data_IF_097944044565
#
_entry.id   IF_097944044565
#
_cell.length_a   1.000
_cell.length_b   1.000
_cell.length_c   1.000
_cell.angle_alpha   90.00
_cell.angle_beta   90.00
_cell.angle_gamma   90.00
#
_symmetry.space_group_name_H-M   'P 1'
#
loop_
_entity.id
_entity.type
_entity.pdbx_description
1 polymer ?
#
# COMPACT_ATOMS: atom_id res chain seq x y z
N UNK A 1 0.81 12.26 11.33
CA UNK A 1 0.44 11.55 12.63
C UNK A 1 -0.67 10.79 12.78
N UNK A 2 -1.65 11.46 12.33
CA UNK A 2 -3.02 10.47 12.63
C UNK A 2 -3.13 9.59 11.69
N UNK A 3 -2.68 9.25 10.78
CA UNK A 3 -2.56 8.12 9.43
C UNK A 3 -2.15 7.03 10.41
N UNK A 4 -0.87 7.34 10.73
CA UNK A 4 0.22 6.40 11.22
C UNK A 4 -0.28 5.47 12.55
N UNK A 5 -0.60 6.51 13.40
CA UNK A 5 -2.17 5.66 14.36
C UNK A 5 -2.81 4.75 13.79
N UNK A 6 -3.74 5.43 13.06
CA UNK A 6 -4.83 4.24 12.45
C UNK A 6 -3.87 2.98 11.58
N UNK A 7 -3.28 3.34 10.92
CA UNK A 7 -2.98 2.29 10.40
C UNK A 7 -2.21 1.31 11.13
N UNK A 8 -1.31 1.45 12.71
CA UNK A 8 -0.44 0.69 13.21
C UNK A 8 -1.83 0.39 14.46
N UNK A 9 -2.87 0.86 14.58
CA UNK A 9 -3.89 0.92 15.38
C UNK A 9 -4.59 -0.16 14.69
N UNK A 10 -4.34 -0.35 13.42
CA UNK A 10 -5.36 -1.52 12.82
C UNK A 10 -5.13 -3.03 13.07
N UNK A 11 -3.35 -2.27 12.85
CA UNK A 11 -2.51 -3.78 12.55
C UNK A 11 -2.85 -4.68 14.54
N UNK A 12 -2.71 -3.78 15.32
CA UNK A 12 -3.08 -3.98 16.83
C UNK A 12 -4.33 -5.22 17.12
N UNK A 13 -5.22 -3.94 16.55
CA UNK A 13 -6.42 -4.55 16.53
C UNK A 13 -6.90 -5.63 15.64
N UNK A 14 -6.50 -5.87 14.39
CA UNK A 14 -6.52 -7.22 13.79
C UNK A 14 -5.91 -7.90 14.57
N UNK A 15 -4.90 -8.30 15.06
CA UNK A 15 -4.18 -9.62 15.75
C UNK A 15 -5.00 -9.37 17.07
N UNK A 16 -5.53 -8.86 17.49
CA UNK A 16 -6.11 -9.38 18.90
C UNK A 16 -7.71 -9.30 18.86
N UNK A 17 -8.43 -8.88 17.80
CA UNK A 17 -9.27 -9.54 17.00
C UNK A 17 -9.17 -11.27 16.58
N UNK A 18 -8.40 -11.46 16.18
CA UNK A 18 -7.63 -12.86 15.65
C UNK A 18 -7.78 -13.70 16.60
N UNK A 19 -7.00 -13.06 17.85
CA UNK A 19 -6.77 -14.14 19.24
C UNK A 19 -7.93 -14.23 19.99
N UNK A 20 -8.73 -13.04 19.75
CA UNK A 20 -10.31 -13.06 20.64
C UNK A 20 -11.00 -14.13 20.10
N UNK A 21 -11.03 -14.12 18.76
CA UNK A 21 -12.03 -15.27 18.15
C UNK A 21 -11.16 -16.58 18.24
N UNK A 22 -9.87 -16.71 18.44
CA UNK A 22 -8.66 -18.18 18.38
C UNK A 22 -9.62 -18.98 19.42
N UNK A 23 -9.86 -17.85 20.87
CA UNK A 23 -10.17 -18.48 22.09
C UNK A 23 -12.11 -17.84 22.43
N UNK A 24 -12.62 -17.88 21.38
CA UNK A 24 -14.06 -18.06 21.58
C UNK A 24 -14.00 -19.34 21.27
N UNK A 25 -14.59 -19.77 22.82
CA UNK A 25 -15.39 -21.25 22.84
C UNK A 25 -16.87 -20.81 22.36
N UNK A 26 -16.84 -21.47 20.92
CA UNK A 26 -17.86 -21.79 20.25
C UNK A 26 -18.56 -20.19 19.17
N UNK A 27 -19.83 -20.75 18.71
CA UNK A 27 -20.15 -19.53 17.93
C UNK A 27 -21.16 -18.45 18.73
N UNK A 28 -20.90 -17.10 18.35
CA UNK A 28 -21.89 -16.17 19.08
C UNK A 28 -23.46 -17.02 18.69
N UNK A 29 -23.99 -17.48 20.22
CA UNK A 29 -25.36 -17.15 20.43
C UNK A 29 -25.82 -16.40 20.67
N UNK A 30 -26.19 -15.45 19.69
CA UNK A 30 -26.73 -14.31 19.61
C UNK A 30 -27.89 -14.13 20.76
N UNK A 31 -28.16 -13.51 21.72
CA UNK A 31 -29.55 -13.22 22.86
C UNK A 31 -30.86 -12.92 21.74
N UNK A 32 -31.73 -13.29 22.43
CA UNK A 32 -33.39 -13.19 21.40
C UNK A 32 -33.54 -11.65 20.96
N UNK A 33 -33.06 -10.80 22.24
CA UNK A 33 -32.92 -9.05 21.76
C UNK A 33 -32.50 -9.10 20.77
N UNK A 34 -31.31 -9.20 20.60
CA UNK A 34 -29.85 -8.98 19.36
C UNK A 34 -30.39 -9.61 18.58
N UNK A 35 -31.03 -10.98 17.94
CA UNK A 35 -31.93 -11.24 16.67
C UNK A 35 -32.95 -10.11 16.18
N UNK A 36 -34.00 -9.60 17.43
CA UNK A 36 -34.57 -8.84 16.97
C UNK A 36 -34.28 -7.73 16.35
N UNK A 37 -33.32 -6.78 17.00
CA UNK A 37 -32.50 -5.81 16.58
C UNK A 37 -31.90 -5.97 15.15
N UNK A 38 -31.19 -7.13 14.92
CA UNK A 38 -30.68 -7.51 13.75
C UNK A 38 -31.87 -7.28 12.30
N UNK A 39 -32.78 -8.06 13.19
CA UNK A 39 -34.09 -8.09 12.15
C UNK A 39 -34.41 -7.16 11.67
N UNK A 40 -34.86 -6.17 12.83
CA UNK A 40 -35.70 -4.76 12.39
C UNK A 40 -34.44 -3.58 11.80
N UNK A 41 -32.97 -4.18 11.45
CA UNK A 41 -32.58 -2.65 11.43
C UNK A 41 -31.76 -3.53 9.67
N UNK A 42 -32.28 -4.95 9.39
CA UNK A 42 -32.17 -6.22 8.40
C UNK A 42 -30.72 -5.96 8.12
N UNK A 43 -29.87 -5.98 8.99
CA UNK A 43 -28.56 -5.71 9.13
C UNK A 43 -28.08 -7.61 8.92
N UNK A 44 -27.03 -7.82 7.65
CA UNK A 44 -26.74 -8.98 7.24
C UNK A 44 -25.83 -9.78 8.48
N UNK A 45 -25.49 -11.45 8.73
CA UNK A 45 -25.64 -11.83 9.30
C UNK A 45 -24.10 -11.89 10.04
N UNK A 46 -23.56 -11.24 11.34
CA UNK A 46 -22.28 -10.99 11.92
C UNK A 46 -21.78 -12.37 11.17
N UNK A 47 -20.73 -12.04 10.23
CA UNK A 47 -19.90 -12.62 9.86
C UNK A 47 -18.13 -12.21 10.18
N UNK A 48 -18.31 -12.60 11.06
CA UNK A 48 -16.57 -12.54 12.19
C UNK A 48 -15.16 -12.66 11.30
N UNK A 49 -14.94 -13.21 10.18
CA UNK A 49 -14.26 -12.96 9.13
C UNK A 49 -14.29 -11.88 8.35
N UNK A 50 -15.35 -11.60 7.57
CA UNK A 50 -15.81 -10.54 7.07
C UNK A 50 -15.27 -9.13 7.96
N UNK A 51 -15.25 -8.77 9.70
CA UNK A 51 -14.72 -8.06 10.43
C UNK A 51 -13.43 -7.89 10.25
N UNK A 52 -12.50 -9.06 9.77
CA UNK A 52 -11.28 -9.51 9.81
C UNK A 52 -10.84 -9.07 8.49
N UNK A 53 -11.23 -9.05 7.50
CA UNK A 53 -11.26 -8.43 6.12
C UNK A 53 -11.88 -6.85 6.00
N UNK A 54 -12.00 -6.60 6.78
CA UNK A 54 -12.44 -4.72 6.69
C UNK A 54 -11.37 -4.16 5.76
N UNK A 55 -12.32 -3.71 4.56
CA UNK A 55 -10.72 -3.25 3.78
C UNK A 55 -9.73 -1.97 4.75
N UNK A 56 -8.71 -1.85 4.45
CA UNK A 56 -7.82 -1.20 4.56
C UNK A 56 -7.87 0.18 3.98
N UNK A 57 -8.48 1.30 4.61
CA UNK A 57 -8.20 2.72 3.59
C UNK A 57 -6.56 3.17 2.84
N UNK A 58 -6.74 2.62 1.95
CA UNK A 58 -5.49 3.98 1.66
C UNK A 58 -5.74 4.92 0.84
N UNK A 59 -4.74 6.00 1.00
CA UNK A 59 -4.86 7.31 1.28
C UNK A 59 -3.93 8.18 -0.42
N UNK A 60 -4.15 8.45 -0.84
CA UNK A 60 -3.05 9.23 -2.09
C UNK A 60 -2.31 10.34 -1.59
N UNK A 61 -2.61 10.62 -0.55
CA UNK A 61 -2.23 11.43 0.74
C UNK A 61 -0.97 10.90 1.79
N UNK A 62 -1.06 9.32 2.04
CA UNK A 62 0.04 9.33 2.22
C UNK A 62 1.49 8.72 1.98
N UNK A 63 1.48 9.02 1.05
CA UNK A 63 2.67 9.33 0.44
C UNK A 63 2.88 10.45 -0.80
N UNK A 64 3.73 10.69 -0.76
CA UNK A 64 4.00 11.44 -2.07
C UNK A 64 5.25 10.77 -3.16
N UNK A 65 4.79 10.81 -4.48
CA UNK A 65 5.67 10.56 -5.62
C UNK A 65 6.40 11.69 -6.67
N UNK A 66 7.93 11.91 -6.23
CA UNK A 66 8.24 13.03 -7.04
C UNK A 66 9.13 12.75 -8.51
N UNK A 67 9.46 13.46 -8.96
CA UNK A 67 10.28 13.09 -10.35
C UNK A 67 11.21 14.26 -9.91
N UNK A 68 12.51 13.45 -10.36
CA UNK A 68 13.75 14.43 -9.61
C UNK A 68 14.10 15.72 -11.02
N UNK A 69 14.25 16.69 -10.53
CA UNK A 69 14.88 18.01 -11.55
C UNK A 69 15.72 17.95 -12.38
N UNK A 70 16.46 16.72 -12.03
CA UNK A 70 17.33 16.35 -13.02
C UNK A 70 17.28 15.20 -14.11
N UNK A 71 15.88 15.32 -15.21
CA UNK A 71 16.03 14.37 -16.44
C UNK A 71 16.75 13.04 -16.37
N UNK A 72 17.92 13.23 -16.16
CA UNK A 72 19.42 12.12 -15.92
C UNK A 72 19.00 11.35 -15.23
N UNK A 73 18.42 11.42 -14.31
CA UNK A 73 18.89 10.77 -12.88
C UNK A 73 17.46 9.41 -13.38
N UNK A 74 16.59 9.76 -14.11
CA UNK A 74 15.73 8.87 -14.55
C UNK A 74 16.42 7.61 -15.86
N UNK A 75 17.78 7.60 -15.91
CA UNK A 75 18.15 6.98 -17.21
C UNK A 75 18.71 6.11 -16.16
N UNK A 76 19.14 6.07 -14.82
CA UNK A 76 19.79 4.79 -14.08
C UNK A 76 19.38 3.74 -13.55
N UNK A 77 20.05 2.42 -13.10
CA UNK A 77 19.50 1.47 -13.05
C UNK A 77 18.84 1.07 -11.56
N UNK A 78 17.56 0.76 -12.12
CA UNK A 78 16.17 0.70 -11.01
C UNK A 78 16.39 0.27 -9.35
N UNK A 79 17.65 -0.60 -9.12
CA UNK A 79 17.60 -1.23 -8.25
C UNK A 79 17.70 -0.66 -6.93
N UNK A 80 18.74 -0.07 -7.10
CA UNK A 80 19.01 0.66 -5.06
C UNK A 80 18.84 2.42 -5.51
N UNK A 81 19.52 3.15 -6.56
CA UNK A 81 18.99 4.81 -6.50
C UNK A 81 17.70 5.32 -6.71
N UNK A 82 16.89 4.45 -7.12
CA UNK A 82 16.04 5.43 -8.16
C UNK A 82 14.55 5.04 -7.31
N UNK A 83 14.16 4.33 -6.40
CA UNK A 83 13.08 4.39 -5.44
C UNK A 83 13.48 5.47 -4.55
N UNK A 84 14.97 5.28 -4.18
CA UNK A 84 15.23 6.95 -3.43
C UNK A 84 14.88 8.11 -3.94
N UNK A 85 14.98 8.58 -5.68
CA UNK A 85 14.26 9.27 -5.85
C UNK A 85 13.04 9.82 -6.57
N UNK A 86 11.91 8.33 -7.01
CA UNK A 86 10.84 8.71 -7.38
C UNK A 86 10.06 8.73 -6.23
N UNK A 87 10.32 7.48 -4.92
CA UNK A 87 9.73 7.63 -3.50
C UNK A 87 10.26 8.61 -2.97
N UNK A 88 10.50 10.03 -3.01
CA UNK A 88 10.68 11.21 -2.00
C UNK A 88 9.29 11.40 -1.12
N UNK A 89 9.72 11.11 -0.01
CA UNK A 89 8.33 11.03 1.27
C UNK A 89 7.65 9.77 1.32
N UNK A 90 8.71 8.30 1.19
CA UNK A 90 7.54 7.40 2.05
C UNK A 90 7.44 7.55 3.62
N UNK A 91 6.99 8.83 4.28
CA UNK A 91 7.02 8.48 5.54
C UNK A 91 8.41 9.07 6.34
N UNK A 92 8.55 10.63 6.99
CA UNK A 92 9.85 11.26 7.89
C UNK A 92 10.24 10.36 8.48
N UNK A 93 10.68 9.24 8.34
CA UNK A 93 11.40 8.56 9.16
C UNK A 93 12.49 8.18 9.68
N UNK A 94 13.15 9.10 10.61
CA UNK A 94 14.85 8.87 10.50
C UNK A 94 14.81 7.81 12.12
N UNK A 95 15.56 6.86 11.10
CA UNK A 95 16.10 5.58 11.37
C UNK A 95 17.09 4.76 10.97
N UNK A 96 17.63 3.76 11.71
CA UNK A 96 18.99 3.57 11.50
C UNK A 96 18.78 2.32 10.52
N UNK A 97 20.28 2.60 9.83
CA UNK A 97 20.59 1.27 8.29
C UNK A 97 20.68 0.02 8.91
N UNK A 98 19.20 -0.74 9.11
CA UNK A 98 19.13 -2.15 9.29
C UNK A 98 18.66 -2.43 7.44
N UNK A 99 19.68 -3.36 7.66
CA UNK A 99 19.03 -4.27 6.03
C UNK A 99 18.77 -5.57 6.35
N UNK A 100 17.51 -6.34 6.11
CA UNK A 100 16.78 -6.90 6.08
C UNK A 100 16.34 -8.25 5.40
N UNK A 101 16.86 -8.94 5.08
CA UNK A 101 16.21 -9.67 3.96
C UNK A 101 15.02 -10.65 4.60
N UNK A 102 14.30 -10.13 3.78
CA UNK A 102 12.57 -10.35 3.52
C UNK A 102 12.18 -11.17 3.32
N UNK A 103 11.07 -12.28 3.27
CA UNK A 103 9.73 -12.09 2.44
C UNK A 103 8.62 -10.90 2.14
N UNK A 104 9.58 -10.07 0.98
CA UNK A 104 8.45 -8.90 0.47
C UNK A 104 7.00 -9.29 0.44
N UNK A 105 6.95 -10.39 -0.42
CA UNK A 105 5.64 -11.09 -0.70
C UNK A 105 5.02 -11.13 0.61
N UNK A 106 5.52 -12.03 1.69
CA UNK A 106 4.72 -11.80 2.92
C UNK A 106 4.66 -10.68 3.26
N UNK A 107 6.02 -9.74 3.66
CA UNK A 107 5.61 -8.51 4.39
C UNK A 107 4.56 -7.46 3.60
N UNK A 108 4.53 -7.50 2.73
CA UNK A 108 3.52 -6.66 2.16
C UNK A 108 2.12 -6.76 2.28
N UNK A 109 1.88 -8.56 2.36
CA UNK A 109 0.72 -8.77 3.06
C UNK A 109 0.17 -8.52 3.97
N UNK A 110 1.35 -8.02 5.42
CA UNK A 110 1.13 -7.18 6.26
C UNK A 110 0.99 -5.99 6.39
N UNK A 111 1.49 -5.37 5.09
CA UNK A 111 1.14 -4.24 5.03
C UNK A 111 -0.18 -3.65 4.16
N UNK A 112 -0.80 -4.99 3.16
CA UNK A 112 -1.87 -4.70 2.89
C UNK A 112 -2.84 -4.60 3.83
N UNK A 113 -2.43 -5.64 4.92
CA UNK A 113 -3.78 -6.19 6.07
C UNK A 113 -3.95 -7.49 5.44
N UNK A 114 -3.31 -7.69 4.38
CA UNK A 114 -4.05 -9.37 3.57
C UNK A 114 -3.26 -10.15 2.93
N UNK A 115 -3.40 -11.25 2.33
CA UNK A 115 -2.11 -11.74 1.54
C UNK A 115 -2.74 -11.55 0.37
N UNK A 116 -1.08 -11.14 -0.44
CA UNK A 116 -0.92 -10.76 -1.94
C UNK A 116 -1.48 -12.13 -2.59
N UNK A 117 -2.63 -12.30 -3.57
CA UNK A 117 -2.83 -13.19 -4.59
C UNK A 117 -0.86 -13.56 -4.99
N UNK A 118 -0.96 -14.81 -5.68
CA UNK A 118 0.24 -15.32 -6.42
C UNK A 118 0.23 -14.74 -7.68
N UNK A 119 -0.45 -14.00 -8.11
CA UNK A 119 -0.92 -12.99 -9.06
C UNK A 119 -0.25 -11.69 -8.96
N UNK A 120 -0.73 -11.04 -8.03
CA UNK A 120 -0.35 -9.84 -7.51
C UNK A 120 1.52 -9.58 -7.05
N UNK A 121 1.38 -10.75 -5.87
CA UNK A 121 2.79 -10.65 -5.81
C UNK A 121 4.20 -11.01 -6.76
N UNK A 122 3.46 -11.96 -7.87
CA UNK A 122 4.31 -11.80 -9.14
C UNK A 122 4.64 -11.12 -10.06
N UNK A 123 3.81 -9.84 -9.86
CA UNK A 123 3.32 -8.97 -10.88
C UNK A 123 4.18 -7.74 -9.83
N UNK A 124 3.92 -7.83 -9.33
CA UNK A 124 4.53 -6.77 -8.05
C UNK A 124 6.08 -7.08 -8.33
N UNK A 125 6.66 -8.24 -8.21
CA UNK A 125 8.22 -8.47 -7.80
C UNK A 125 8.73 -8.28 -9.52
N UNK A 126 7.86 -8.67 -10.38
CA UNK A 126 8.95 -8.34 -11.53
C UNK A 126 8.73 -7.10 -11.92
N UNK A 127 7.29 -6.36 -11.71
CA UNK A 127 7.65 -4.57 -11.97
C UNK A 127 8.83 -3.84 -10.78
N UNK A 128 9.26 -4.75 -9.96
CA UNK A 128 10.94 -4.42 -8.99
C UNK A 128 11.91 -4.56 -9.65
N UNK A 129 11.49 -5.79 -10.24
CA UNK A 129 12.41 -6.95 -10.42
C UNK A 129 13.13 -7.35 -9.73
N UNK A 130 12.99 -7.29 -8.30
CA UNK A 130 13.40 -7.49 -6.95
C UNK A 130 13.65 -9.01 -6.56
N UNK A 131 14.90 -9.55 -6.29
CA UNK A 131 14.99 -10.90 -5.85
C UNK A 131 15.11 -11.27 -4.63
N UNK A 132 14.67 -12.16 -3.80
CA UNK A 132 14.85 -13.01 -2.61
C UNK A 132 16.32 -12.97 -1.61
N UNK A 133 17.63 -12.21 -2.40
CA UNK A 133 18.58 -12.07 -2.21
C UNK A 133 19.23 -11.03 -1.84
N UNK A 134 17.93 -9.75 -2.39
CA UNK A 134 18.30 -8.25 -2.47
C UNK A 134 18.31 -7.81 -0.76
N UNK A 135 19.07 -6.99 -0.64
CA UNK A 135 19.05 -6.28 0.69
C UNK A 135 18.04 -5.15 0.92
N UNK A 136 17.03 -4.48 1.02
CA UNK A 136 16.42 -3.12 1.74
C UNK A 136 16.75 -2.95 2.73
N UNK A 137 16.95 -1.35 2.73
CA UNK A 137 17.30 -0.33 3.66
C UNK A 137 15.45 -0.09 4.23
N UNK A 138 15.86 0.59 5.59
CA UNK A 138 14.01 0.89 6.07
C UNK A 138 13.62 1.76 4.89
N UNK A 139 14.45 2.68 3.72
CA UNK A 139 13.67 4.31 3.11
C UNK A 139 13.17 3.57 1.69
N UNK A 140 14.02 2.42 1.14
CA UNK A 140 13.78 1.23 0.35
C UNK A 140 12.49 0.66 0.42
N UNK A 141 12.18 0.19 1.60
CA UNK A 141 11.09 -0.53 1.88
C UNK A 141 9.77 -0.19 2.14
N UNK A 142 10.17 1.30 2.83
CA UNK A 142 8.83 2.45 2.69
C UNK A 142 8.12 2.88 1.34
N UNK A 143 9.23 3.22 0.64
CA UNK A 143 9.03 3.69 -0.47
C UNK A 143 8.33 2.32 -1.32
N UNK A 144 8.56 0.97 -1.31
CA UNK A 144 7.61 0.04 -1.54
C UNK A 144 6.80 -0.43 -1.25
N UNK A 145 6.63 -0.12 -0.19
CA UNK A 145 5.22 -0.13 0.77
C UNK A 145 4.24 0.93 0.24
N UNK A 146 4.52 2.44 0.00
CA UNK A 146 3.71 3.03 -0.19
C UNK A 146 3.39 3.14 -1.90
N UNK A 147 4.69 2.46 -2.43
CA UNK A 147 3.80 1.63 -4.41
C UNK A 147 3.03 0.77 -4.20
N UNK A 148 3.37 -0.10 -3.00
CA UNK A 148 2.38 -0.94 -3.27
C UNK A 148 1.20 -0.87 -3.04
N UNK A 149 0.80 0.32 -1.84
CA UNK A 149 -0.46 0.71 -1.37
C UNK A 149 -1.22 1.43 -2.26
N UNK A 150 -0.39 2.45 -3.13
CA UNK A 150 -0.56 3.22 -4.25
C UNK A 150 -0.89 2.40 -5.19
N UNK A 151 -0.65 1.32 -6.09
CA UNK A 151 -0.84 0.56 -6.85
C UNK A 151 -1.82 -0.33 -7.09
N UNK A 152 -1.64 -1.15 -5.90
CA UNK A 152 -2.56 -2.35 -5.39
C UNK A 152 -3.79 -1.97 -4.36
N UNK A 153 -3.68 -0.96 -3.74
CA UNK A 153 -4.75 -0.84 -2.77
C UNK A 153 -5.98 -0.23 -3.48
N UNK A 154 -6.09 0.11 -4.81
CA UNK A 154 -8.31 0.00 -5.24
C UNK A 154 -8.11 -1.39 -5.36
N UNK A 155 -7.62 -2.56 -5.58
CA UNK A 155 -7.85 -3.96 -5.14
C UNK A 155 -8.24 -4.44 -4.08
N UNK A 156 -8.02 -3.63 -2.87
CA UNK A 156 -7.94 -4.52 -1.91
C UNK A 156 -9.23 -3.84 -1.15
N UNK A 157 -10.03 -2.73 -1.26
CA UNK A 157 -11.01 -1.91 -1.04
C UNK A 157 -11.94 -1.92 -1.95
N UNK A 158 -13.09 -1.37 -1.39
CA UNK A 158 -14.65 -1.82 -1.68
C UNK A 158 -15.01 -0.44 -1.72
N UNK A 159 -13.79 0.89 -1.63
CA UNK A 159 -14.36 1.91 -2.16
C UNK A 159 -13.17 2.59 -2.27
N UNK A 160 -12.51 3.30 -3.24
CA UNK A 160 -11.23 3.97 -3.99
C UNK A 160 -11.69 5.46 -3.83
N UNK A 161 -11.09 6.49 -2.62
CA UNK A 161 -11.94 7.65 -2.49
C UNK A 161 -11.74 7.92 -3.82
N UNK A 162 -12.52 9.18 -4.80
CA UNK A 162 -12.50 10.10 -6.08
C UNK A 162 -11.08 10.87 -5.29
N UNK A 163 -10.03 11.36 -6.56
CA UNK A 163 -9.44 11.98 -6.62
C UNK A 163 -9.97 13.32 -5.97
N UNK A 164 -10.96 13.92 -6.39
CA UNK A 164 -11.67 15.33 -5.01
C UNK A 164 -11.98 15.19 -4.16
N UNK A 165 -12.00 14.08 -3.31
CA UNK A 165 -11.72 14.11 -1.74
C UNK A 165 -10.87 13.22 -1.09
N UNK A 166 -9.64 12.64 -2.36
CA UNK A 166 -8.44 12.10 -1.65
C UNK A 166 -7.31 12.53 -3.01
N UNK A 167 -7.27 13.76 -2.83
CA UNK A 167 -5.81 14.14 -4.13
C UNK A 167 -4.44 14.40 -4.11
N UNK A 168 -3.73 13.66 -4.84
CA UNK A 168 -2.79 13.47 -4.75
C UNK A 168 -1.76 15.10 -4.08
N UNK A 169 -0.56 15.29 -3.23
CA UNK A 169 0.15 15.82 -3.30
C UNK A 169 0.22 16.78 -4.73
N UNK A 170 0.17 18.19 -4.20
CA UNK A 170 0.48 19.32 -5.51
C UNK A 170 1.78 19.83 -6.03
N UNK A 171 2.79 18.94 -5.10
CA UNK A 171 3.92 19.14 -6.15
C UNK A 171 3.99 17.50 -7.14
N UNK A 172 3.23 16.52 -6.47
CA UNK A 172 3.31 15.29 -7.21
C UNK A 172 2.57 15.58 -8.50
N UNK A 173 0.95 16.24 -8.18
CA UNK A 173 0.28 16.77 -9.38
C UNK A 173 1.11 17.54 -10.54
N UNK A 174 2.15 18.46 -10.07
CA UNK A 174 2.70 19.33 -10.95
C UNK A 174 3.55 18.69 -12.08
N UNK A 175 4.51 17.43 -11.09
CA UNK A 175 5.54 16.65 -11.63
C UNK A 175 4.94 15.68 -12.56
N UNK A 176 3.44 15.00 -12.24
CA UNK A 176 3.24 14.02 -12.90
C UNK A 176 2.08 14.63 -14.65
N UNK A 177 1.84 15.76 -14.43
CA UNK A 177 0.64 16.29 -15.53
C UNK A 177 2.06 16.47 -16.65
N UNK A 178 3.45 16.64 -16.30
CA UNK A 178 4.43 17.18 -17.51
C UNK A 178 4.99 15.97 -17.75
N UNK A 179 4.62 14.52 -17.05
CA UNK A 179 5.78 12.87 -16.94
C UNK A 179 5.29 12.77 -18.61
N UNK A 180 4.58 12.69 -19.04
CA UNK A 180 4.54 12.88 -21.07
C UNK A 180 5.50 13.29 -21.97
N UNK A 181 5.73 14.55 -21.49
CA UNK A 181 6.62 15.23 -22.76
C UNK A 181 8.13 15.36 -21.95
N UNK A 182 8.29 14.55 -20.60
CA UNK A 182 9.65 13.86 -20.22
C UNK A 182 9.78 12.63 -20.94
N UNK A 183 8.72 11.49 -20.77
CA UNK A 183 9.12 10.78 -20.84
C UNK A 183 9.39 9.91 -22.35
N UNK A 184 8.84 11.06 -22.89
CA UNK A 184 9.16 11.07 -24.83
C UNK A 184 11.00 11.76 -25.41
N UNK A 185 11.65 12.48 -24.55
CA UNK A 185 12.52 12.92 -24.39
C UNK A 185 13.66 11.99 -23.70
N UNK A 186 12.96 10.89 -23.08
CA UNK A 186 14.28 9.71 -22.51
C UNK A 186 14.11 8.35 -22.43
N UNK A 187 15.10 7.67 -22.95
CA UNK A 187 15.35 6.39 -22.94
C UNK A 187 15.24 6.01 -21.20
N UNK A 188 14.51 5.30 -20.76
CA UNK A 188 13.78 4.79 -19.43
C UNK A 188 13.78 3.58 -19.32
N UNK A 189 14.34 2.66 -18.15
CA UNK A 189 13.78 1.53 -17.87
C UNK A 189 12.24 1.45 -18.20
N UNK A 190 11.67 0.07 -18.88
CA UNK A 190 10.33 -0.40 -19.07
C UNK A 190 9.81 -0.21 -17.73
N UNK A 191 10.19 -0.84 -16.51
CA UNK A 191 9.92 -0.92 -15.15
C UNK A 191 9.56 0.07 -14.54
N UNK A 192 10.40 0.88 -14.53
CA UNK A 192 9.88 2.60 -13.92
C UNK A 192 8.92 3.60 -15.13
N UNK A 193 8.74 3.40 -16.10
CA UNK A 193 8.16 3.80 -17.03
C UNK A 193 6.60 3.07 -16.59
N UNK A 194 6.37 1.83 -16.83
CA UNK A 194 5.20 1.42 -16.13
C UNK A 194 4.85 1.82 -14.81
N UNK A 195 5.79 1.82 -13.74
CA UNK A 195 5.26 2.63 -12.82
C UNK A 195 5.06 4.05 -12.18
N UNK A 196 5.82 5.21 -13.47
CA UNK A 196 5.40 6.04 -13.00
C UNK A 196 3.96 6.56 -13.88
N UNK A 197 3.65 5.71 -15.19
CA UNK A 197 2.54 5.83 -15.61
C UNK A 197 1.04 5.02 -14.92
N UNK A 198 1.60 4.15 -14.47
CA UNK A 198 0.80 3.78 -13.26
C UNK A 198 0.19 4.34 -11.72
N UNK A 199 1.15 5.21 -11.56
CA UNK A 199 0.93 6.61 -10.54
C UNK A 199 0.01 7.66 -11.08
N UNK A 200 0.32 7.67 -12.29
CA UNK A 200 -0.18 9.15 -12.97
C UNK A 200 -1.91 8.76 -13.33
N UNK A 201 -2.18 7.44 -13.33
CA UNK A 201 -3.80 6.86 -14.17
C UNK A 201 -4.80 6.38 -12.72
N UNK A 202 -4.21 7.12 -11.44
CA UNK A 202 -5.07 6.56 -10.03
C UNK A 202 -5.57 7.23 -9.50
#
# INVERSE_FOLDING_TARGET
DQEVVDGEFDYKKHKVLEEALRHRLGKPVLSEEMKKVQKGLRLPPTNTELWLKLPRSFSRQSARFELPLDSRSLKSKFLHDELDTAAIIARDCHGHDTTVSMNVAKALGEVMGCTLSEHQAKYFRELLGWTDSDLLDFRSWAGVCALCERLLGPQFTFQVAPRAQDPCHEVEKADFETLPRRLEKLTIDHRLKTILLGIREL
#
